data_IF_509304510934
#
_entry.id   IF_509304510934
#
_cell.length_a   1.000
_cell.length_b   1.000
_cell.length_c   1.000
_cell.angle_alpha   90.00
_cell.angle_beta   90.00
_cell.angle_gamma   90.00
#
_symmetry.space_group_name_H-M   'P 1'
#
loop_
_entity.id
_entity.type
_entity.pdbx_description
1 polymer ?
#
# COMPACT_ATOMS: atom_id res chain seq x y z
N UNK A 1 -20.99 28.66 20.55
CA UNK A 1 -21.45 27.26 20.84
C UNK A 1 -21.76 26.50 20.16
N UNK A 2 -23.12 26.19 19.47
CA UNK A 2 -23.33 25.65 18.35
C UNK A 2 -22.77 25.65 17.47
N UNK A 3 -22.33 27.52 16.67
CA UNK A 3 -21.90 27.73 15.74
C UNK A 3 -20.13 27.46 15.35
N UNK A 4 -19.68 27.24 16.97
CA UNK A 4 -18.30 26.75 16.39
C UNK A 4 -18.17 25.08 16.61
N UNK A 5 -19.41 24.54 17.26
CA UNK A 5 -19.13 23.13 17.10
C UNK A 5 -19.27 22.57 15.55
N UNK A 6 -20.04 23.75 14.84
CA UNK A 6 -20.34 23.05 13.09
C UNK A 6 -19.40 23.31 12.48
N UNK A 7 -18.44 24.44 12.71
CA UNK A 7 -17.09 25.07 12.51
C UNK A 7 -16.16 23.73 12.80
N UNK A 8 -15.75 23.43 13.47
CA UNK A 8 -14.63 22.15 14.45
C UNK A 8 -15.42 21.06 13.31
N UNK A 9 -16.58 20.68 12.84
CA UNK A 9 -17.04 19.62 11.92
C UNK A 9 -16.54 19.64 10.97
N UNK A 10 -16.90 20.71 10.27
CA UNK A 10 -16.38 21.03 8.37
C UNK A 10 -14.96 21.01 8.53
N UNK A 11 -14.50 21.73 9.53
CA UNK A 11 -12.72 21.62 9.24
C UNK A 11 -12.37 20.58 9.33
N UNK A 12 -12.68 19.19 10.27
CA UNK A 12 -12.48 18.30 10.73
C UNK A 12 -12.74 17.36 9.32
N UNK A 13 -13.95 17.45 8.73
CA UNK A 13 -14.39 16.87 7.29
C UNK A 13 -13.47 17.18 5.88
N UNK A 14 -13.17 18.66 5.90
CA UNK A 14 -12.17 18.93 4.26
C UNK A 14 -10.95 18.32 4.73
N UNK A 15 -10.53 18.46 6.50
CA UNK A 15 -8.61 17.92 6.80
C UNK A 15 -8.57 15.85 5.73
N UNK A 16 -9.76 15.51 6.34
CA UNK A 16 -9.91 13.91 6.22
C UNK A 16 -10.07 13.96 4.47
N UNK A 17 -10.21 14.49 3.71
CA UNK A 17 -10.69 14.64 2.53
C UNK A 17 -9.40 14.46 1.75
N UNK A 18 -8.78 13.30 1.82
CA UNK A 18 -7.26 12.98 1.51
C UNK A 18 -7.16 13.26 -0.13
N UNK A 19 -6.16 12.79 -0.75
CA UNK A 19 -5.90 12.61 -2.05
C UNK A 19 -6.91 11.28 -2.91
N UNK A 20 -7.80 10.59 -2.30
CA UNK A 20 -8.78 9.45 -2.65
C UNK A 20 -9.26 9.53 -4.01
N UNK A 21 -9.52 10.82 -4.67
CA UNK A 21 -9.90 10.73 -6.22
C UNK A 21 -8.47 11.13 -7.34
N UNK A 22 -7.24 10.84 -6.82
CA UNK A 22 -5.92 11.32 -7.56
C UNK A 22 -5.44 9.46 -8.30
N UNK A 23 -6.27 8.30 -7.54
CA UNK A 23 -5.76 7.28 -7.93
C UNK A 23 -6.69 6.88 -9.41
N UNK A 24 -5.78 5.90 -10.14
CA UNK A 24 -6.17 5.23 -11.20
C UNK A 24 -7.31 4.23 -11.27
N UNK A 25 -8.54 3.87 -11.95
CA UNK A 25 -9.54 3.18 -11.70
C UNK A 25 -9.07 1.55 -11.63
N UNK A 26 -9.21 0.74 -10.68
CA UNK A 26 -9.04 -0.51 -10.28
C UNK A 26 -8.72 -1.83 -11.74
N UNK A 27 -9.29 -1.27 -12.68
CA UNK A 27 -8.70 -1.83 -14.06
C UNK A 27 -7.91 -1.41 -14.96
N UNK A 28 -7.40 -0.19 -14.71
CA UNK A 28 -6.31 0.51 -15.30
C UNK A 28 -4.83 0.01 -15.01
N UNK A 29 -4.94 -0.86 -13.79
CA UNK A 29 -3.53 -1.38 -13.09
C UNK A 29 -3.25 -2.58 -13.77
N UNK A 30 -4.00 -2.89 -14.85
CA UNK A 30 -3.23 -3.98 -15.60
C UNK A 30 -2.18 -4.38 -16.00
N UNK A 31 -1.87 -3.01 -16.37
CA UNK A 31 0.15 -2.77 -16.91
C UNK A 31 0.80 -3.22 -15.52
N UNK A 32 0.57 -2.91 -14.37
CA UNK A 32 1.32 -3.17 -13.12
C UNK A 32 1.34 -4.87 -12.95
N UNK A 33 0.21 -5.42 -13.60
CA UNK A 33 0.56 -6.65 -13.36
C UNK A 33 1.13 -8.19 -14.73
N UNK A 34 1.86 -7.23 -15.49
CA UNK A 34 2.93 -7.36 -16.35
C UNK A 34 3.80 -8.25 -15.76
N UNK A 35 4.74 -9.47 -16.30
CA UNK A 35 5.62 -10.15 -15.79
C UNK A 35 7.02 -9.32 -15.07
N UNK A 36 6.86 -8.19 -15.80
CA UNK A 36 8.84 -7.49 -16.11
C UNK A 36 8.02 -6.37 -14.93
N UNK A 37 7.01 -5.77 -14.62
CA UNK A 37 6.66 -5.29 -13.28
C UNK A 37 6.25 -5.81 -11.69
N UNK A 38 6.46 -6.69 -11.89
CA UNK A 38 6.67 -7.75 -10.53
C UNK A 38 7.49 -7.62 -9.75
N UNK A 39 7.21 -6.75 -8.55
CA UNK A 39 8.28 -6.43 -7.36
C UNK A 39 9.18 -7.67 -7.30
N UNK A 40 8.47 -8.46 -6.87
CA UNK A 40 9.24 -9.84 -6.47
C UNK A 40 9.35 -11.20 -7.93
N UNK A 41 10.05 -10.64 -9.26
CA UNK A 41 10.01 -12.00 -10.29
C UNK A 41 10.56 -13.36 -9.94
N UNK A 42 11.16 -13.35 -8.42
CA UNK A 42 11.61 -14.94 -8.54
C UNK A 42 10.93 -14.90 -6.53
N UNK A 43 10.35 -15.70 -6.42
CA UNK A 43 9.74 -15.87 -4.89
C UNK A 43 10.21 -16.97 -4.26
N UNK A 44 11.20 -17.58 -4.84
CA UNK A 44 11.87 -18.42 -3.87
C UNK A 44 13.10 -18.30 -3.76
N UNK A 45 14.25 -16.89 -4.36
CA UNK A 45 15.20 -15.99 -4.14
C UNK A 45 14.14 -14.93 -3.32
N UNK A 46 13.65 -14.20 -3.39
CA UNK A 46 12.08 -14.12 -2.48
C UNK A 46 12.64 -14.59 -0.82
N UNK A 47 11.83 -15.95 -0.46
CA UNK A 47 12.27 -16.41 0.72
C UNK A 47 13.45 -16.48 0.87
N UNK A 48 14.39 -16.62 0.63
CA UNK A 48 15.75 -17.34 0.86
C UNK A 48 16.32 -15.97 1.25
N UNK A 49 16.19 -14.55 0.83
CA UNK A 49 16.68 -13.33 1.24
C UNK A 49 16.14 -13.18 2.62
N UNK A 50 14.56 -12.94 2.33
CA UNK A 50 13.73 -12.51 3.79
C UNK A 50 14.44 -13.56 4.78
N UNK A 51 14.53 -15.19 4.92
CA UNK A 51 14.96 -15.99 5.79
C UNK A 51 16.33 -15.48 6.23
N UNK A 52 17.32 -15.19 5.22
CA UNK A 52 18.71 -14.81 5.63
C UNK A 52 18.48 -13.63 7.16
N UNK A 53 17.87 -12.51 6.26
CA UNK A 53 17.39 -10.88 6.57
C UNK A 53 17.49 -11.35 8.36
N UNK A 54 16.19 -12.07 8.26
CA UNK A 54 15.56 -12.53 9.44
C UNK A 54 16.50 -12.82 10.38
N UNK A 55 17.14 -13.89 10.04
CA UNK A 55 18.13 -14.10 11.04
C UNK A 55 19.73 -13.47 11.02
N UNK A 56 19.59 -12.70 10.70
CA UNK A 56 20.92 -11.77 10.64
C UNK A 56 20.73 -10.74 11.60
N UNK A 57 19.64 -10.13 10.75
CA UNK A 57 19.02 -8.41 11.79
C UNK A 57 18.29 -8.75 12.80
N UNK A 58 17.56 -10.09 12.82
CA UNK A 58 16.19 -9.86 13.90
C UNK A 58 15.66 -8.74 13.25
N UNK A 59 15.35 -8.70 11.96
CA UNK A 59 13.87 -8.19 11.79
C UNK A 59 12.53 -8.55 11.23
N UNK A 60 11.79 -7.61 12.01
CA UNK A 60 10.54 -8.57 11.97
C UNK A 60 9.40 -7.76 11.08
N UNK A 61 9.42 -8.56 10.05
CA UNK A 61 8.07 -7.58 8.71
C UNK A 61 9.52 -7.93 7.75
N UNK A 62 9.00 -9.16 6.89
CA UNK A 62 9.10 -9.56 5.37
C UNK A 62 8.58 -8.18 4.62
N UNK A 63 9.17 -8.14 3.09
CA UNK A 63 8.62 -7.45 1.85
C UNK A 63 7.19 -7.67 1.79
N UNK A 64 6.48 -8.17 2.07
CA UNK A 64 5.00 -8.30 2.31
C UNK A 64 3.89 -7.19 2.11
N UNK A 65 4.50 -5.96 1.65
CA UNK A 65 3.68 -4.51 1.49
C UNK A 65 3.86 -4.29 0.17
N UNK A 66 2.99 -3.99 -0.96
CA UNK A 66 3.32 -3.94 -2.28
C UNK A 66 3.03 -4.50 -3.46
N UNK A 67 3.12 -6.01 -3.58
CA UNK A 67 2.92 -6.64 -4.71
C UNK A 67 2.18 -6.46 -5.88
N UNK A 68 1.97 -6.29 -6.65
CA UNK A 68 1.30 -5.67 -7.94
C UNK A 68 0.59 -6.60 -8.09
N UNK A 69 -0.15 -7.76 -7.55
CA UNK A 69 -0.92 -8.66 -8.40
C UNK A 69 -2.65 -8.10 -7.75
N UNK A 70 -3.43 -9.10 -8.13
CA UNK A 70 -4.85 -8.65 -8.49
C UNK A 70 -5.66 -7.75 -7.12
N UNK A 71 -5.03 -7.21 -6.19
CA UNK A 71 -5.42 -6.48 -5.21
C UNK A 71 -6.39 -7.15 -4.26
N UNK A 72 -6.07 -7.94 -4.03
CA UNK A 72 -6.63 -9.00 -3.03
C UNK A 72 -5.82 -8.75 -1.50
N UNK A 73 -6.16 -7.45 -0.70
CA UNK A 73 -6.17 -7.76 0.28
C UNK A 73 -6.75 -8.37 0.67
#
# INVERSE_FOLDING_TARGET
MRAFLILCLILVALAGAGCSSLGVQPWERDLLSAPGMQLQPDPVVTALDDHIYFSKEASTGGLGGAGGGCGCN
#
